data_IF_916879934710
#
_entry.id   IF_916879934710
#
_cell.length_a   1.000
_cell.length_b   1.000
_cell.length_c   1.000
_cell.angle_alpha   90.00
_cell.angle_beta   90.00
_cell.angle_gamma   90.00
#
_symmetry.space_group_name_H-M   'P 1'
#
loop_
_entity.id
_entity.type
_entity.pdbx_description
1 polymer ?
#
# COMPACT_ATOMS: atom_id res chain seq x y z
N UNK A 1 -16.78 -8.33 -16.04
CA UNK A 1 -16.14 -7.08 -16.65
C UNK A 1 -16.16 -6.90 -18.20
N UNK A 2 -16.07 -8.00 -18.97
CA UNK A 2 -16.74 -8.33 -20.44
C UNK A 2 -18.20 -7.88 -20.74
N UNK A 3 -19.01 -8.36 -19.93
CA UNK A 3 -20.46 -7.98 -20.29
C UNK A 3 -20.44 -6.16 -20.08
N UNK A 4 -19.83 -5.82 -19.44
CA UNK A 4 -19.46 -4.13 -19.10
C UNK A 4 -19.32 -3.02 -19.90
N UNK A 5 -17.81 -3.73 -20.73
CA UNK A 5 -16.90 -3.39 -21.54
C UNK A 5 -17.87 -3.81 -22.75
N UNK A 6 -18.80 -4.59 -23.54
CA UNK A 6 -19.15 -4.67 -24.66
C UNK A 6 -20.52 -3.85 -24.75
N UNK A 7 -21.17 -3.40 -23.52
CA UNK A 7 -22.25 -2.28 -23.61
C UNK A 7 -21.60 -1.01 -23.39
N UNK A 8 -20.79 -0.47 -22.86
CA UNK A 8 -19.95 0.63 -23.14
C UNK A 8 -19.70 0.52 -25.02
N UNK A 9 -18.85 0.06 -25.50
CA UNK A 9 -18.63 -0.34 -26.79
C UNK A 9 -19.69 -0.11 -27.46
N UNK A 10 -21.00 -0.70 -27.62
CA UNK A 10 -22.04 -0.53 -28.32
C UNK A 10 -23.12 0.81 -27.84
N UNK A 11 -23.18 1.40 -26.50
CA UNK A 11 -23.34 2.73 -26.64
C UNK A 11 -22.57 3.60 -27.61
N UNK A 12 -21.35 4.16 -27.47
CA UNK A 12 -20.34 4.82 -28.22
C UNK A 12 -20.41 4.37 -29.58
N UNK A 13 -20.04 3.44 -29.89
CA UNK A 13 -20.41 2.96 -31.42
C UNK A 13 -21.88 3.66 -31.65
N UNK A 14 -23.09 3.47 -31.29
CA UNK A 14 -24.09 4.07 -31.77
C UNK A 14 -24.56 5.23 -31.34
N UNK A 15 -23.93 5.81 -30.80
CA UNK A 15 -24.01 7.59 -30.12
C UNK A 15 -22.99 8.24 -31.18
N UNK A 16 -22.04 7.48 -31.54
CA UNK A 16 -20.65 8.34 -32.61
C UNK A 16 -20.75 7.64 -33.52
N UNK A 17 -20.65 6.58 -34.27
CA UNK A 17 -21.14 6.21 -35.90
C UNK A 17 -19.37 5.59 -35.78
N UNK A 18 -19.00 5.44 -35.05
CA UNK A 18 -17.00 5.12 -35.05
C UNK A 18 -16.79 3.85 -34.55
N UNK A 19 -15.92 3.16 -34.72
CA UNK A 19 -14.92 2.71 -34.09
C UNK A 19 -14.57 2.78 -32.70
N UNK A 20 -14.74 1.37 -32.03
CA UNK A 20 -14.18 2.00 -31.04
C UNK A 20 -13.18 0.64 -29.91
N UNK A 21 -11.80 1.36 -29.93
CA UNK A 21 -11.47 0.73 -29.37
C UNK A 21 -11.12 0.70 -28.11
N UNK A 22 -11.02 0.00 -27.15
CA UNK A 22 -11.02 -0.03 -26.06
C UNK A 22 -9.84 -0.53 -25.09
N UNK A 23 -9.21 -0.57 -24.09
CA UNK A 23 -8.14 -0.82 -23.28
C UNK A 23 -8.97 -0.71 -21.78
N UNK A 24 -8.43 -2.16 -21.15
CA UNK A 24 -8.47 -2.13 -19.67
C UNK A 24 -7.22 -2.24 -19.12
N UNK A 25 -6.82 -0.94 -18.51
CA UNK A 25 -5.48 -1.23 -17.69
C UNK A 25 -5.95 -1.78 -16.16
N UNK A 26 -5.08 -2.94 -15.45
CA UNK A 26 -4.87 -3.56 -14.82
C UNK A 26 -4.01 -3.02 -14.07
N UNK A 27 -4.39 -2.57 -12.69
CA UNK A 27 -3.41 -2.14 -11.64
C UNK A 27 -3.31 -2.72 -10.38
N UNK A 28 -2.72 -3.96 -10.15
CA UNK A 28 -2.89 -5.14 -8.79
C UNK A 28 -1.78 -6.02 -8.90
N UNK A 29 -1.99 -6.81 -8.27
CA UNK A 29 -0.70 -7.66 -7.42
C UNK A 29 -1.28 -8.82 -8.03
N UNK A 30 -0.09 -9.71 -9.36
CA UNK A 30 -0.82 -10.81 -9.88
C UNK A 30 -1.67 -10.95 -11.27
N UNK A 31 -1.62 -11.61 -12.29
CA UNK A 31 -2.61 -12.21 -12.86
C UNK A 31 -4.25 -11.24 -12.84
N UNK A 32 -4.69 -10.68 -13.79
CA UNK A 32 -5.89 -10.42 -14.07
C UNK A 32 -6.87 -11.68 -14.15
N UNK A 33 -7.57 -11.86 -13.10
CA UNK A 33 -8.63 -13.52 -13.55
C UNK A 33 -10.15 -12.75 -14.12
N UNK A 34 -10.30 -11.36 -14.51
CA UNK A 34 -11.07 -11.26 -15.26
C UNK A 34 -11.45 -11.63 -16.57
N UNK A 35 -12.36 -12.09 -17.12
CA UNK A 35 -13.24 -12.15 -18.50
C UNK A 35 -12.49 -11.51 -19.63
N UNK A 36 -11.81 -11.53 -20.71
CA UNK A 36 -11.27 -10.18 -21.40
C UNK A 36 -12.42 -10.47 -23.07
N UNK A 37 -12.67 -12.16 -22.72
CA UNK A 37 -13.52 -12.12 -23.88
C UNK A 37 -15.10 -12.13 -23.83
N UNK A 38 -16.17 -11.87 -24.77
CA UNK A 38 -17.82 -12.93 -24.52
C UNK A 38 -17.78 -13.90 -26.19
N UNK A 39 -17.74 -14.93 -25.90
CA UNK A 39 -17.83 -15.97 -27.20
C UNK A 39 -19.21 -16.92 -26.89
N UNK A 40 -20.05 -16.62 -28.01
CA UNK A 40 -21.33 -17.02 -27.90
C UNK A 40 -21.99 -17.52 -29.54
N UNK A 41 -22.82 -18.13 -30.12
CA UNK A 41 -23.42 -18.36 -31.04
C UNK A 41 -23.50 -16.88 -32.23
N UNK A 42 -23.96 -15.80 -31.25
CA UNK A 42 -24.61 -14.50 -32.09
C UNK A 42 -23.98 -13.05 -31.44
N UNK A 43 -22.94 -13.22 -30.43
CA UNK A 43 -21.99 -12.53 -29.70
C UNK A 43 -20.35 -12.74 -29.76
N UNK A 44 -19.52 -12.53 -30.45
CA UNK A 44 -18.03 -12.51 -30.47
C UNK A 44 -17.48 -10.94 -29.98
N UNK A 45 -16.91 -10.58 -29.07
CA UNK A 45 -16.76 -9.13 -28.13
C UNK A 45 -15.52 -9.61 -27.36
N UNK A 46 -14.36 -8.66 -27.69
CA UNK A 46 -13.14 -8.87 -27.06
C UNK A 46 -12.40 -7.00 -26.92
N UNK A 47 -11.59 -7.33 -25.61
CA UNK A 47 -11.06 -5.89 -25.29
C UNK A 47 -9.99 -6.04 -25.11
N UNK A 48 -9.33 -5.09 -25.08
CA UNK A 48 -7.67 -4.83 -24.62
C UNK A 48 -7.47 -4.89 -23.10
N UNK A 49 -6.66 -5.38 -22.75
CA UNK A 49 -6.17 -5.93 -21.39
C UNK A 49 -5.04 -5.27 -21.04
N UNK A 50 -4.19 -4.51 -20.58
CA UNK A 50 -2.89 -4.15 -20.27
C UNK A 50 -2.62 -4.13 -18.45
N UNK A 51 -1.77 -5.31 -18.27
CA UNK A 51 -1.32 -5.28 -16.81
C UNK A 51 -0.16 -4.10 -16.80
N UNK A 52 -0.63 -3.17 -15.59
CA UNK A 52 1.11 -2.44 -15.84
C UNK A 52 2.24 -3.20 -15.65
N UNK A 53 1.75 -3.92 -14.42
CA UNK A 53 3.13 -4.60 -13.98
C UNK A 53 4.08 -5.25 -15.37
N UNK A 54 3.22 -5.99 -16.21
CA UNK A 54 3.76 -6.54 -17.80
C UNK A 54 4.66 -5.17 -18.27
N UNK A 55 4.54 -4.13 -18.12
CA UNK A 55 4.93 -2.63 -19.21
C UNK A 55 6.55 -2.66 -18.54
N UNK A 56 7.57 -2.33 -19.16
CA UNK A 56 9.09 -2.13 -18.96
C UNK A 56 8.82 -0.56 -18.47
N UNK A 57 8.87 -0.63 -17.40
CA UNK A 57 9.47 0.72 -16.43
C UNK A 57 9.97 1.96 -17.35
N UNK A 58 11.33 1.53 -17.74
CA UNK A 58 11.84 2.45 -18.73
C UNK A 58 11.00 3.71 -19.67
N UNK A 59 9.91 2.59 -20.47
CA UNK A 59 9.41 3.43 -21.65
C UNK A 59 8.66 4.98 -20.48
N UNK A 60 8.32 4.60 -19.32
CA UNK A 60 7.88 5.65 -18.33
C UNK A 60 8.60 6.52 -17.92
N UNK A 61 9.56 6.04 -17.38
CA UNK A 61 10.98 6.53 -17.00
C UNK A 61 11.76 7.86 -18.35
N UNK A 62 11.72 7.67 -19.57
CA UNK A 62 12.42 8.22 -20.29
C UNK A 62 11.01 8.93 -21.56
N UNK A 63 10.49 9.10 -20.61
CA UNK A 63 9.19 10.50 -20.64
C UNK A 63 10.05 11.91 -20.64
N UNK A 64 9.16 12.81 -21.46
CA UNK A 64 9.63 14.05 -20.80
C UNK A 64 8.94 15.04 -19.92
N UNK A 65 7.80 14.09 -19.69
CA UNK A 65 6.43 14.33 -18.47
C UNK A 65 6.58 13.69 -17.12
N UNK A 66 6.96 14.50 -15.93
CA UNK A 66 6.94 13.76 -14.13
C UNK A 66 5.91 13.17 -14.18
N UNK A 67 4.60 13.23 -14.51
CA UNK A 67 3.40 12.63 -14.20
C UNK A 67 3.31 11.13 -15.18
N UNK A 68 4.24 11.18 -16.16
CA UNK A 68 4.43 9.56 -16.70
C UNK A 68 5.56 9.11 -16.27
N UNK A 69 6.62 9.63 -15.59
CA UNK A 69 7.92 8.95 -14.72
C UNK A 69 7.35 8.45 -13.69
N UNK A 70 6.64 9.02 -13.18
CA UNK A 70 6.24 8.64 -11.56
C UNK A 70 5.04 7.28 -11.95
N UNK A 71 4.98 6.81 -13.31
CA UNK A 71 4.08 5.94 -13.38
C UNK A 71 4.94 4.12 -13.80
N UNK A 72 6.35 5.05 -13.51
CA UNK A 72 7.21 3.53 -13.90
C UNK A 72 7.42 2.71 -12.79
N UNK A 73 7.01 3.54 -12.09
CA UNK A 73 6.33 2.67 -10.38
C UNK A 73 5.68 1.67 -10.26
N UNK A 74 4.49 1.75 -11.28
CA UNK A 74 3.45 0.93 -11.83
C UNK A 74 4.14 -0.34 -12.59
N UNK A 75 5.01 0.26 -13.46
CA UNK A 75 5.89 -0.54 -14.26
C UNK A 75 6.33 -1.87 -13.88
N UNK A 76 6.87 -3.12 -14.61
CA UNK A 76 7.86 -4.26 -14.51
C UNK A 76 9.01 -3.98 -13.60
N UNK A 77 9.34 -3.67 -12.75
CA UNK A 77 10.47 -3.25 -11.84
C UNK A 77 10.94 -4.52 -11.30
N UNK A 78 12.49 -4.43 -11.05
CA UNK A 78 13.11 -5.52 -10.59
C UNK A 78 13.16 -4.50 -9.07
N UNK A 79 13.68 -5.42 -7.77
CA UNK A 79 13.74 -5.30 -6.95
C UNK A 79 15.10 -4.15 -6.45
N UNK A 80 16.01 -4.14 -7.34
CA UNK A 80 17.02 -4.01 -6.79
C UNK A 80 17.19 -2.40 -7.38
N UNK A 81 16.51 -1.84 -8.51
CA UNK A 81 15.90 -0.85 -9.62
C UNK A 81 14.90 -0.07 -8.68
N UNK A 82 14.18 -0.38 -7.49
CA UNK A 82 13.01 0.61 -7.43
C UNK A 82 13.24 1.79 -6.69
N UNK A 83 14.65 1.67 -6.03
CA UNK A 83 15.22 2.95 -5.07
C UNK A 83 16.02 3.80 -5.73
N UNK A 84 17.13 3.38 -7.06
CA UNK A 84 17.11 4.12 -8.02
C UNK A 84 16.49 4.80 -8.39
N UNK A 85 15.26 4.22 -9.45
CA UNK A 85 13.91 4.71 -10.02
C UNK A 85 13.36 5.76 -9.16
N UNK A 86 13.21 5.38 -7.75
CA UNK A 86 12.44 6.58 -6.71
C UNK A 86 13.35 7.83 -6.97
N UNK A 87 14.76 8.05 -6.64
CA UNK A 87 15.71 8.39 -6.22
C UNK A 87 15.75 9.56 -7.89
N UNK A 88 15.63 8.86 -8.58
CA UNK A 88 16.32 9.33 -10.14
C UNK A 88 14.62 10.65 -10.37
N UNK A 89 13.52 9.91 -10.04
CA UNK A 89 12.19 10.67 -10.16
C UNK A 89 11.77 11.51 -9.09
N UNK A 90 12.62 11.51 -7.91
CA UNK A 90 12.67 12.55 -6.67
C UNK A 90 12.95 13.94 -7.27
N UNK A 91 14.91 13.38 -7.66
CA UNK A 91 15.50 14.47 -8.30
C UNK A 91 14.85 15.45 -9.11
N UNK A 92 14.13 14.84 -10.25
CA UNK A 92 13.59 15.58 -11.28
C UNK A 92 13.08 16.48 -10.71
N UNK A 93 11.71 16.05 -9.82
CA UNK A 93 11.01 16.64 -9.49
C UNK A 93 11.53 17.94 -8.49
N UNK A 94 12.25 17.91 -7.92
CA UNK A 94 13.50 19.40 -7.10
C UNK A 94 14.04 20.04 -7.96
N UNK A 95 14.28 19.43 -9.27
CA UNK A 95 15.45 19.90 -10.29
C UNK A 95 14.78 20.86 -11.19
N UNK A 96 13.76 20.98 -11.29
CA UNK A 96 12.64 21.22 -12.49
C UNK A 96 12.40 22.58 -12.18
N UNK A 97 12.71 23.39 -10.87
CA UNK A 97 12.26 24.74 -10.43
C UNK A 97 11.35 25.11 -9.80
N UNK A 98 9.89 24.19 -10.05
CA UNK A 98 8.51 23.62 -9.67
C UNK A 98 8.14 24.68 -8.71
N UNK A 99 7.27 25.38 -8.23
CA UNK A 99 7.50 26.22 -7.10
C UNK A 99 6.84 25.16 -5.65
N UNK A 100 7.40 25.42 -4.45
CA UNK A 100 7.21 24.28 -3.27
C UNK A 100 5.94 23.67 -3.25
N UNK A 101 4.65 24.32 -3.41
CA UNK A 101 3.61 23.66 -3.63
C UNK A 101 3.19 22.35 -4.58
N UNK A 102 3.83 22.67 -5.56
CA UNK A 102 3.85 22.03 -6.94
C UNK A 102 4.43 20.39 -7.01
N UNK A 103 5.61 20.81 -6.04
CA UNK A 103 6.26 19.47 -5.47
C UNK A 103 5.85 18.85 -4.54
N UNK A 104 5.35 19.70 -3.76
CA UNK A 104 4.56 19.09 -2.71
C UNK A 104 3.34 18.19 -3.08
N UNK A 105 2.68 18.66 -4.15
CA UNK A 105 1.85 18.07 -4.96
C UNK A 105 2.24 16.43 -5.68
N UNK A 106 2.97 16.81 -6.75
CA UNK A 106 3.94 15.05 -7.10
C UNK A 106 4.56 14.35 -6.17
N UNK A 107 5.42 14.82 -5.04
CA UNK A 107 5.44 13.61 -3.76
C UNK A 107 4.30 13.39 -3.14
N UNK A 108 3.51 13.85 -3.02
CA UNK A 108 1.68 13.34 -2.91
C UNK A 108 1.53 12.48 -3.67
N UNK A 109 1.49 12.78 -4.99
CA UNK A 109 0.98 11.85 -5.90
C UNK A 109 1.71 10.15 -5.56
N UNK A 110 3.48 10.83 -5.76
CA UNK A 110 4.01 9.46 -6.06
C UNK A 110 3.93 9.05 -4.80
N UNK A 111 3.88 8.94 -3.60
CA UNK A 111 3.07 7.99 -2.35
C UNK A 111 2.12 7.62 -2.98
N UNK A 112 1.12 7.54 -3.36
CA UNK A 112 -0.04 7.43 -3.42
C UNK A 112 0.10 5.88 -4.67
N UNK A 113 1.01 6.49 -5.65
CA UNK A 113 1.70 5.27 -6.69
C UNK A 113 1.95 3.76 -6.29
N UNK A 114 2.96 4.49 -4.97
CA UNK A 114 4.02 3.40 -3.98
C UNK A 114 2.32 2.37 -3.36
N UNK A 115 1.83 2.96 -2.91
CA UNK A 115 1.02 2.54 -2.06
C UNK A 115 -0.13 1.39 -2.78
N UNK A 116 -0.14 1.63 -3.52
CA UNK A 116 -1.48 0.92 -4.93
C UNK A 116 -0.22 0.00 -5.43
N UNK A 117 1.20 0.11 -5.93
CA UNK A 117 1.86 -0.88 -5.95
C UNK A 117 2.40 -1.91 -4.66
N UNK A 118 1.47 -1.30 -3.41
CA UNK A 118 2.18 -2.38 -2.42
C UNK A 118 3.80 -2.21 -2.28
N UNK A 119 4.33 -1.78 -2.59
CA UNK A 119 6.06 -1.47 -2.08
C UNK A 119 5.88 -0.78 -0.56
N UNK A 120 6.06 -1.83 -0.12
CA UNK A 120 6.16 -1.71 2.00
C UNK A 120 7.51 -0.80 2.14
N UNK A 121 7.20 0.17 3.01
CA UNK A 121 8.66 0.65 3.26
C UNK A 121 9.92 -0.34 3.63
N UNK A 122 9.74 -1.31 3.86
CA UNK A 122 10.96 -2.36 3.96
C UNK A 122 11.50 -2.07 2.70
N UNK A 123 11.00 -2.08 1.67
CA UNK A 123 11.72 -2.14 0.21
C UNK A 123 12.42 -0.68 -0.03
N UNK A 124 12.58 0.07 0.66
CA UNK A 124 13.15 1.79 0.77
C UNK A 124 14.04 1.67 1.82
N UNK A 125 15.52 1.64 1.50
CA UNK A 125 16.46 1.55 2.93
C UNK A 125 17.19 2.73 3.17
N UNK A 126 16.47 3.82 2.27
CA UNK A 126 17.57 4.89 2.45
C UNK A 126 16.48 5.92 2.91
N UNK A 127 16.48 6.38 4.24
CA UNK A 127 15.69 7.31 5.40
C UNK A 127 15.80 8.57 4.70
N UNK A 128 16.45 9.12 3.32
CA UNK A 128 16.21 10.47 3.10
C UNK A 128 15.79 10.36 1.85
N UNK A 129 15.17 9.55 1.46
CA UNK A 129 14.02 9.41 0.72
C UNK A 129 13.04 9.15 1.32
N UNK A 130 12.61 8.64 2.35
CA UNK A 130 11.83 8.31 2.54
C UNK A 130 11.45 9.50 3.53
N UNK A 131 11.83 10.39 4.14
CA UNK A 131 11.57 11.91 4.60
C UNK A 131 11.21 12.63 3.91
N UNK A 132 11.60 13.03 2.59
CA UNK A 132 10.98 13.64 1.37
C UNK A 132 9.49 13.19 0.53
N UNK A 133 9.22 11.96 0.51
CA UNK A 133 7.90 11.27 0.20
C UNK A 133 6.91 11.40 1.18
N UNK A 134 7.75 10.80 2.36
CA UNK A 134 6.86 10.79 4.04
C UNK A 134 6.90 11.93 4.60
N UNK A 135 6.00 13.11 4.58
CA UNK A 135 5.84 14.04 5.92
C UNK A 135 5.10 12.96 7.01
N UNK A 136 6.11 12.45 8.29
CA UNK A 136 5.78 11.47 8.76
C UNK A 136 4.91 11.88 9.81
N UNK A 137 4.76 13.57 10.38
CA UNK A 137 4.40 14.24 11.53
C UNK A 137 3.00 14.65 11.44
N UNK A 138 2.70 14.82 9.84
CA UNK A 138 1.07 14.98 9.78
C UNK A 138 0.41 14.23 8.72
N UNK A 139 0.93 12.90 9.01
CA UNK A 139 0.05 11.49 8.41
C UNK A 139 -0.68 11.22 9.48
N UNK A 140 -2.32 11.19 8.77
CA UNK A 140 -3.09 10.74 9.54
C UNK A 140 -2.66 9.36 10.21
N UNK A 141 -2.54 8.10 9.04
CA UNK A 141 -1.50 7.00 9.62
C UNK A 141 -1.00 6.88 10.25
N UNK A 142 0.14 8.08 10.45
CA UNK A 142 1.51 7.75 11.38
C UNK A 142 0.87 8.15 12.90
N UNK A 143 -0.38 8.74 12.99
CA UNK A 143 -0.92 9.56 14.20
C UNK A 143 -1.45 8.12 14.72
N UNK A 144 -2.60 7.59 14.21
CA UNK A 144 -3.08 6.96 14.34
C UNK A 144 -2.16 5.37 14.55
N UNK A 145 -0.99 5.19 14.18
CA UNK A 145 0.07 4.35 14.24
C UNK A 145 0.39 4.49 15.73
N UNK A 146 1.00 5.85 16.07
CA UNK A 146 1.27 6.15 17.64
C UNK A 146 0.57 5.95 18.57
N UNK A 147 -0.70 6.16 18.27
CA UNK A 147 -2.26 5.97 19.56
C UNK A 147 -1.66 4.50 19.46
N UNK A 148 -2.29 3.95 18.52
CA UNK A 148 -2.11 2.47 18.68
C UNK A 148 -1.22 1.81 19.54
N UNK A 149 0.16 2.12 19.10
CA UNK A 149 0.89 1.92 19.89
C UNK A 149 1.33 2.11 21.36
N UNK A 150 1.01 3.52 21.59
CA UNK A 150 0.95 3.81 23.43
C UNK A 150 0.14 2.65 23.71
N UNK A 151 -1.28 3.10 22.83
CA UNK A 151 -2.05 1.84 23.79
C UNK A 151 -1.82 0.35 23.86
N UNK A 152 -0.93 0.01 23.28
CA UNK A 152 -0.81 -1.40 22.98
C UNK A 152 0.26 -1.31 24.26
N UNK A 153 1.41 -0.52 24.09
CA UNK A 153 2.31 -0.27 25.01
C UNK A 153 2.03 -0.43 27.03
N UNK A 154 0.82 0.52 26.96
CA UNK A 154 -0.05 0.60 28.38
C UNK A 154 -0.51 -0.41 28.59
N UNK A 155 -1.15 -1.50 28.21
CA UNK A 155 -2.05 -2.63 27.93
C UNK A 155 -0.83 -3.85 28.32
N UNK A 156 0.08 -3.94 27.75
CA UNK A 156 1.18 -4.68 27.92
C UNK A 156 2.35 -4.37 29.15
N UNK A 157 2.59 -3.14 29.36
CA UNK A 157 3.32 -3.12 30.32
C UNK A 157 2.21 -3.37 32.14
N UNK A 158 0.99 -2.60 31.86
CA UNK A 158 0.15 -3.56 32.81
C UNK A 158 -0.06 -4.87 33.19
N UNK A 159 -0.36 -5.39 32.26
CA UNK A 159 -0.42 -7.02 32.21
C UNK A 159 1.04 -7.61 32.24
N UNK A 160 2.40 -7.32 32.01
CA UNK A 160 3.59 -7.22 32.43
C UNK A 160 4.16 -7.47 34.22
N UNK A 161 3.31 -5.90 34.30
CA UNK A 161 3.49 -5.84 35.83
C UNK A 161 2.51 -6.22 36.38
N UNK A 162 1.42 -7.12 36.09
CA UNK A 162 0.26 -8.00 36.93
C UNK A 162 1.54 -9.71 37.43
N UNK A 163 1.88 -9.58 35.93
CA UNK A 163 2.39 -10.82 36.05
C UNK A 163 3.43 -11.20 37.15
N UNK A 164 4.70 -10.20 36.53
CA UNK A 164 5.98 -10.01 37.76
C UNK A 164 5.36 -9.77 39.08
N UNK A 165 4.32 -9.11 39.63
CA UNK A 165 3.52 -9.58 41.27
C UNK A 165 2.99 -10.86 41.28
N UNK A 166 2.32 -11.46 40.55
CA UNK A 166 2.12 -12.67 40.48
C UNK A 166 3.07 -13.53 41.05
N UNK A 167 4.36 -13.20 40.31
CA UNK A 167 5.39 -14.45 40.20
C UNK A 167 6.21 -13.77 41.64
N UNK A 168 6.37 -12.44 42.03
CA UNK A 168 6.60 -12.46 43.13
C UNK A 168 6.00 -13.15 44.44
N UNK A 169 4.37 -12.60 44.60
CA UNK A 169 3.45 -13.42 45.19
C UNK A 169 3.78 -15.00 45.38
N UNK A 170 4.05 -15.51 44.30
CA UNK A 170 4.02 -16.87 44.34
C UNK A 170 5.33 -17.37 45.05
N UNK A 171 6.45 -16.85 44.72
CA UNK A 171 7.66 -17.08 45.09
C UNK A 171 7.72 -16.92 46.96
N UNK A 172 6.58 -15.96 47.43
CA UNK A 172 6.75 -15.84 49.17
C UNK A 172 5.79 -16.89 49.08
N UNK A 173 5.06 -17.89 48.72
CA UNK A 173 4.29 -19.05 49.30
C UNK A 173 2.54 -18.28 49.31
N UNK A 174 2.21 -17.27 48.83
CA UNK A 174 0.56 -16.97 48.86
C UNK A 174 -0.17 -18.12 48.01
N UNK A 175 -1.30 -18.23 48.39
CA UNK A 175 -1.92 -18.86 47.98
C UNK A 175 -2.84 -18.64 46.79
N UNK A 176 -2.68 -19.47 45.19
CA UNK A 176 -3.56 -18.76 44.01
C UNK A 176 -4.86 -17.87 44.02
N UNK A 177 -5.76 -18.05 45.15
CA UNK A 177 -6.49 -17.21 45.20
C UNK A 177 -6.45 -15.64 45.91
N UNK A 178 -5.54 -16.13 46.40
CA UNK A 178 -4.59 -14.32 47.42
C UNK A 178 -3.98 -13.55 45.61
N UNK A 179 -3.66 -14.26 45.40
CA UNK A 179 -2.35 -13.56 43.63
C UNK A 179 -3.63 -13.09 43.08
N UNK A 180 -4.80 -14.22 42.57
CA UNK A 180 -5.49 -13.39 41.42
C UNK A 180 -6.72 -12.87 42.41
N UNK A 181 -7.15 -12.38 43.52
CA UNK A 181 -7.48 -11.18 44.02
C UNK A 181 -6.73 -10.02 43.99
N UNK A 182 -5.73 -10.37 44.31
CA UNK A 182 -4.66 -8.97 44.39
C UNK A 182 -4.42 -8.36 42.88
N UNK A 183 -4.11 -9.68 41.75
CA UNK A 183 -3.41 -8.80 40.47
C UNK A 183 -4.68 -8.97 39.55
N UNK A 184 -6.23 -9.39 39.75
CA UNK A 184 -6.77 -9.32 38.93
C UNK A 184 -6.94 -10.24 38.05
N UNK A 185 -5.48 -11.15 37.68
CA UNK A 185 -5.39 -12.47 36.84
C UNK A 185 -6.30 -13.78 37.15
N UNK A 186 -6.37 -14.49 36.17
CA UNK A 186 -7.45 -15.58 36.04
C UNK A 186 -6.70 -16.65 36.74
N UNK A 187 -7.17 -18.08 37.74
CA UNK A 187 -6.45 -19.01 38.06
C UNK A 187 -5.44 -19.68 37.26
N UNK A 188 -6.20 -20.13 35.86
CA UNK A 188 -5.47 -20.62 34.94
C UNK A 188 -3.95 -20.04 34.85
N UNK A 189 -4.08 -18.58 34.32
CA UNK A 189 -2.69 -17.39 33.91
C UNK A 189 -1.37 -17.76 35.30
N UNK A 190 -2.12 -17.80 36.59
CA UNK A 190 -1.50 -18.09 38.21
C UNK A 190 -1.05 -19.38 38.10
N UNK A 191 -1.00 -20.67 37.54
CA UNK A 191 -1.27 -21.92 37.69
C UNK A 191 0.08 -22.04 36.66
N UNK A 192 0.23 -21.31 35.48
CA UNK A 192 0.57 -21.68 33.96
C UNK A 192 1.87 -20.38 34.40
N UNK A 193 2.28 -19.50 35.81
CA UNK A 193 3.37 -19.00 35.95
C UNK A 193 4.44 -19.66 36.77
#
# INVERSE_FOLDING_TARGET
MAFRMAEYSIMLQRKYGLPVTQFVIYIGAGKPSMPMRIRNKYLHFWYNLLTFSDIDYQVFLNSDKIEQKMLAILGDLQIEDTEMILQKIVQEIENKGIGELEQGRYLKQLRVLMQLRNLEKTSIKNMALTGKIFVEEKDILYIRGEINGEIKGEIKGKMEGKMEIAQELKKEGLSNEFIAKTTKLSIQEIEAL
#
